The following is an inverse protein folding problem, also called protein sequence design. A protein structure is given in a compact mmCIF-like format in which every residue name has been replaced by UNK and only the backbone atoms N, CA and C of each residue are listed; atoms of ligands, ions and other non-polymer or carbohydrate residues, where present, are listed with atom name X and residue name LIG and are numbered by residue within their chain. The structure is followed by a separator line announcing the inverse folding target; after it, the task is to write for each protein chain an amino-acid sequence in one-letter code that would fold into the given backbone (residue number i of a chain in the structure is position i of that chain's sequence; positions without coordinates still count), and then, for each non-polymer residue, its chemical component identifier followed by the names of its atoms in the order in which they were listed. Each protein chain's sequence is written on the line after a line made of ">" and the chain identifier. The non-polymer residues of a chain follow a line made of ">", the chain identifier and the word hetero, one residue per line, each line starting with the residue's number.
data_IF_400268284447
#
_entry.id   IF_400268284447
#
_cell.length_a   1.000
_cell.length_b   1.000
_cell.length_c   1.000
_cell.angle_alpha   90.00
_cell.angle_beta   90.00
_cell.angle_gamma   90.00
#
_symmetry.space_group_name_H-M   'P 1'
#
loop_
_entity.id
_entity.type
_entity.pdbx_description
1 polymer ?
#
# COMPACT_ATOMS: atom_id res chain seq x y z
N UNK A 1 19.63 -12.19 1.24
CA UNK A 1 20.44 -13.02 2.37
C UNK A 1 19.61 -13.10 3.68
N UNK A 2 19.27 -14.38 4.34
CA UNK A 2 19.03 -14.74 5.29
C UNK A 2 19.74 -14.83 6.01
N UNK A 3 19.01 -14.72 7.46
CA UNK A 3 19.85 -14.75 9.12
C UNK A 3 19.54 -15.96 9.47
N UNK A 4 20.42 -16.40 10.62
CA UNK A 4 19.82 -17.61 11.66
C UNK A 4 19.92 -17.19 12.81
N UNK A 5 18.99 -17.13 13.22
CA UNK A 5 19.16 -17.09 14.96
C UNK A 5 18.49 -18.46 15.42
N UNK A 6 19.00 -17.75 16.77
CA UNK A 6 18.44 -19.04 18.00
C UNK A 6 17.14 -18.64 18.23
N UNK A 7 16.17 -19.71 18.68
CA UNK A 7 14.83 -19.37 19.15
C UNK A 7 15.47 -19.51 20.67
N UNK A 8 15.07 -18.73 21.96
CA UNK A 8 14.86 -18.61 23.14
C UNK A 8 13.99 -18.89 23.66
N UNK A 9 13.71 -19.85 24.58
CA UNK A 9 12.65 -20.38 25.72
C UNK A 9 12.56 -19.73 26.95
N UNK A 10 11.60 -19.09 27.40
CA UNK A 10 11.47 -19.26 28.75
C UNK A 10 10.84 -20.12 29.81
N UNK A 11 11.11 -20.01 30.97
CA UNK A 11 10.76 -21.21 32.17
C UNK A 11 9.00 -21.26 31.68
N UNK A 12 8.56 -20.24 31.31
CA UNK A 12 6.56 -20.46 31.44
C UNK A 12 6.61 -20.65 30.06
N UNK A 13 7.59 -21.48 29.12
CA UNK A 13 7.01 -22.14 27.95
C UNK A 13 6.99 -21.24 26.78
N UNK A 14 6.91 -19.48 26.84
CA UNK A 14 7.14 -18.79 25.85
C UNK A 14 8.28 -18.75 24.91
N UNK A 15 8.01 -18.82 23.55
CA UNK A 15 9.34 -18.69 22.68
C UNK A 15 9.35 -17.21 22.61
N UNK A 16 11.01 -16.81 22.13
CA UNK A 16 11.49 -15.16 21.23
C UNK A 16 12.27 -16.01 20.36
N UNK A 17 12.40 -14.50 19.68
CA UNK A 17 13.63 -14.78 18.93
C UNK A 17 13.95 -13.37 18.53
N UNK A 18 15.53 -13.18 18.58
CA UNK A 18 15.84 -11.69 18.28
C UNK A 18 15.42 -10.88 17.02
N UNK A 19 15.12 -9.87 16.88
CA UNK A 19 14.22 -9.45 14.99
C UNK A 19 15.97 -9.16 14.81
N UNK A 20 16.48 -8.90 13.03
CA UNK A 20 17.73 -8.40 12.97
C UNK A 20 17.19 -6.79 12.95
N UNK A 21 18.62 -6.60 13.40
CA UNK A 21 18.54 -5.04 14.38
C UNK A 21 18.13 -3.93 12.75
N UNK A 22 19.21 -4.14 11.94
CA UNK A 22 19.04 -3.73 10.58
C UNK A 22 17.70 -3.18 9.86
N UNK A 23 17.01 -4.36 10.29
CA UNK A 23 15.47 -4.20 10.11
C UNK A 23 14.85 -3.94 10.76
N UNK A 24 14.95 -3.63 12.27
CA UNK A 24 14.24 -2.93 12.88
C UNK A 24 14.27 -1.38 13.24
N UNK A 25 15.34 -1.10 12.83
CA UNK A 25 16.00 0.16 12.50
C UNK A 25 15.63 0.95 11.36
N UNK A 26 15.21 0.10 9.98
CA UNK A 26 14.76 0.13 8.77
C UNK A 26 13.06 0.57 9.10
N UNK A 27 12.50 -0.54 10.04
CA UNK A 27 11.07 0.15 10.26
C UNK A 27 10.74 1.06 11.22
N UNK A 28 11.92 1.62 12.14
CA UNK A 28 11.52 2.45 13.24
C UNK A 28 11.35 1.77 14.53
N UNK A 29 11.63 0.97 14.51
CA UNK A 29 10.77 -0.12 15.62
C UNK A 29 11.42 0.19 16.67
N UNK A 30 10.82 0.50 17.92
CA UNK A 30 11.48 1.00 19.54
C UNK A 30 10.89 -0.17 20.41
N UNK A 31 11.59 -0.25 21.46
CA UNK A 31 10.98 -0.60 22.74
C UNK A 31 9.81 -0.32 22.82
N UNK A 32 8.86 -1.52 23.06
CA UNK A 32 7.37 -1.34 22.88
C UNK A 32 6.00 -1.16 21.42
N UNK A 33 7.12 -1.69 20.26
CA UNK A 33 6.45 -1.52 19.35
C UNK A 33 5.55 -2.49 19.05
N UNK A 34 4.74 -2.61 18.43
CA UNK A 34 4.10 -3.93 18.16
C UNK A 34 4.23 -3.86 16.79
N UNK A 35 4.47 -5.30 16.55
CA UNK A 35 3.96 -5.56 14.90
C UNK A 35 3.67 -7.32 15.10
N UNK A 36 2.77 -7.42 13.80
CA UNK A 36 1.96 -8.26 13.36
C UNK A 36 2.86 -9.81 13.65
N UNK A 37 1.95 -10.55 13.53
CA UNK A 37 2.46 -11.99 13.64
C UNK A 37 1.95 -12.88 12.91
N UNK A 38 1.26 -13.19 11.75
CA UNK A 38 0.92 -14.03 11.18
C UNK A 38 1.14 -15.77 10.37
N UNK A 39 0.94 -16.77 10.69
CA UNK A 39 1.22 -17.93 10.04
C UNK A 39 0.56 -18.01 8.36
N UNK A 40 1.96 -18.19 7.72
CA UNK A 40 1.23 -18.64 6.22
C UNK A 40 0.86 -20.12 6.01
N UNK A 41 0.06 -20.13 5.12
CA UNK A 41 -0.18 -21.65 4.28
C UNK A 41 0.74 -22.72 4.72
N UNK A 42 2.33 -22.55 4.72
CA UNK A 42 3.59 -23.22 4.59
C UNK A 42 3.97 -23.97 5.90
N UNK A 43 3.29 -22.62 6.80
CA UNK A 43 3.71 -22.90 8.20
C UNK A 43 5.07 -21.60 8.94
N UNK A 44 5.24 -20.92 7.59
CA UNK A 44 6.44 -20.10 8.56
C UNK A 44 5.37 -18.74 9.35
N UNK A 45 6.12 -18.63 10.00
CA UNK A 45 5.87 -16.64 10.50
C UNK A 45 6.66 -15.74 9.38
N UNK A 46 5.47 -14.94 9.57
CA UNK A 46 5.37 -13.66 8.90
C UNK A 46 5.38 -12.59 9.50
N UNK A 47 6.54 -11.52 9.72
CA UNK A 47 6.27 -10.12 10.84
C UNK A 47 6.29 -9.25 9.93
N UNK A 48 5.19 -8.40 10.46
CA UNK A 48 4.83 -7.11 9.82
C UNK A 48 4.63 -6.47 10.84
N UNK A 49 6.01 -5.41 10.45
CA UNK A 49 5.99 -4.19 11.48
C UNK A 49 5.18 -3.01 11.52
N UNK A 50 4.50 -2.97 10.36
CA UNK A 50 3.23 -1.77 10.02
C UNK A 50 2.10 -2.22 10.37
N UNK A 51 2.05 -2.83 11.75
CA UNK A 51 0.93 -3.88 12.37
C UNK A 51 -0.57 -2.29 12.98
N UNK A 52 -1.53 -2.03 12.19
CA UNK A 52 -2.38 -1.53 12.07
C UNK A 52 -1.97 0.11 11.34
N UNK A 53 -1.38 -0.14 10.52
CA UNK A 53 -0.92 1.07 9.96
C UNK A 53 -1.85 0.95 8.88
N UNK A 54 -2.54 1.86 8.45
CA UNK A 54 -3.39 2.15 7.36
C UNK A 54 -2.47 1.95 6.10
N UNK A 55 -2.51 0.52 5.17
CA UNK A 55 -1.90 1.22 4.20
C UNK A 55 -2.06 2.48 3.24
N UNK A 56 -0.40 3.35 3.12
CA UNK A 56 -0.98 4.44 2.24
C UNK A 56 -1.58 4.19 1.26
N UNK A 57 -2.52 5.03 0.67
CA UNK A 57 -3.39 4.60 -0.28
C UNK A 57 -2.30 5.09 -1.86
N UNK A 58 -2.57 3.92 -2.70
CA UNK A 58 -1.07 3.80 -3.92
C UNK A 58 -2.20 4.81 -5.01
N UNK A 59 -1.29 5.99 -4.67
CA UNK A 59 -1.72 7.36 -5.64
C UNK A 59 -0.82 7.45 -7.02
N UNK A 60 -1.43 7.80 -7.66
CA UNK A 60 -0.83 8.17 -8.90
C UNK A 60 -1.19 9.62 -9.73
N UNK A 61 -0.25 10.40 -10.10
CA UNK A 61 -0.76 11.84 -10.78
C UNK A 61 -0.47 11.36 -12.08
N UNK A 62 -1.35 11.73 -12.83
CA UNK A 62 -1.60 11.61 -14.50
C UNK A 62 -1.62 12.83 -15.13
N UNK A 63 -1.14 13.68 -16.40
CA UNK A 63 -1.29 14.36 -16.96
C UNK A 63 -2.17 13.71 -18.01
N UNK A 64 -3.51 15.03 -18.25
CA UNK A 64 -4.25 14.78 -19.36
C UNK A 64 -3.29 14.10 -20.91
N UNK A 65 -3.66 13.36 -21.48
CA UNK A 65 -3.25 13.33 -22.83
C UNK A 65 -4.18 12.38 -23.53
N UNK A 66 -4.18 12.16 -24.80
CA UNK A 66 -5.37 11.39 -25.95
C UNK A 66 -5.41 9.97 -25.20
N UNK A 67 -5.26 9.54 -24.31
CA UNK A 67 -5.32 8.57 -24.11
C UNK A 67 -5.34 8.05 -22.53
N UNK A 68 -5.91 9.12 -21.92
CA UNK A 68 -6.38 9.64 -20.26
C UNK A 68 -7.19 8.45 -20.21
N UNK A 69 -8.25 8.46 -20.57
CA UNK A 69 -9.02 7.03 -20.27
C UNK A 69 -8.05 5.73 -20.24
N UNK A 70 -7.75 5.10 -21.27
CA UNK A 70 -6.96 4.20 -21.06
C UNK A 70 -6.05 4.50 -20.42
N UNK A 71 -5.35 5.21 -19.73
CA UNK A 71 -4.26 5.50 -18.10
C UNK A 71 -5.25 5.12 -16.97
N UNK A 72 -6.57 6.13 -16.93
CA UNK A 72 -7.32 5.98 -15.97
C UNK A 72 -7.62 4.38 -15.47
N UNK A 73 -8.16 3.79 -16.64
CA UNK A 73 -8.56 2.14 -16.56
C UNK A 73 -7.26 1.69 -16.33
N UNK A 74 -6.27 1.22 -16.87
CA UNK A 74 -4.93 0.91 -16.55
C UNK A 74 -4.44 1.11 -14.99
N UNK A 75 -4.55 1.99 -14.58
CA UNK A 75 -4.12 2.76 -13.16
C UNK A 75 -5.32 1.53 -12.12
N UNK A 76 -6.48 1.91 -12.72
CA UNK A 76 -7.69 0.85 -11.57
C UNK A 76 -7.54 -0.18 -11.26
N UNK A 77 -7.22 -0.87 -12.86
CA UNK A 77 -6.90 -2.73 -12.84
C UNK A 77 -5.17 -3.43 -12.64
N UNK A 78 -4.40 -1.81 -12.01
CA UNK A 78 -3.15 -1.79 -11.19
C UNK A 78 -3.75 -2.00 -9.24
N UNK A 79 -4.71 -1.73 -9.23
CA UNK A 79 -5.17 -1.31 -7.67
C UNK A 79 -4.34 -0.34 -7.21
N UNK A 80 -4.46 1.14 -7.94
CA UNK A 80 -4.38 2.58 -7.61
C UNK A 80 -5.09 2.81 -6.32
N UNK A 81 -5.29 3.02 -5.49
CA UNK A 81 -6.49 3.79 -4.96
C UNK A 81 -6.81 4.94 -5.01
N UNK A 82 -5.70 5.93 -5.42
CA UNK A 82 -6.59 7.68 -5.97
C UNK A 82 -5.40 7.81 -7.04
N UNK A 83 -6.21 8.20 -7.78
CA UNK A 83 -5.53 8.59 -9.51
C UNK A 83 -5.57 10.04 -9.69
N UNK A 84 -5.20 11.01 -9.46
CA UNK A 84 -5.13 12.11 -10.13
C UNK A 84 -4.90 12.87 -10.88
N UNK A 85 -5.69 13.49 -11.58
CA UNK A 85 -5.57 13.93 -12.91
C UNK A 85 -5.02 15.44 -12.98
N UNK A 86 -3.69 16.32 -13.27
CA UNK A 86 -3.65 17.33 -12.99
C UNK A 86 -2.74 17.83 -14.01
N UNK A 87 -3.24 19.45 -14.44
CA UNK A 87 -2.70 20.07 -15.52
C UNK A 87 -2.40 21.57 -14.89
N UNK A 88 -2.25 22.40 -15.82
CA UNK A 88 -2.19 24.07 -15.60
C UNK A 88 -3.31 24.42 -15.85
N UNK A 89 -4.23 24.03 -16.68
CA UNK A 89 -5.32 23.64 -16.85
C UNK A 89 -6.22 22.64 -17.45
N UNK A 90 -7.30 22.37 -16.88
CA UNK A 90 -8.35 21.14 -17.13
C UNK A 90 -9.78 21.32 -18.17
N UNK A 91 -9.60 21.60 -19.21
CA UNK A 91 -10.63 21.68 -20.10
C UNK A 91 -11.55 20.90 -19.57
N UNK A 92 -12.89 21.51 -19.76
CA UNK A 92 -14.22 20.99 -19.96
C UNK A 92 -14.45 19.40 -20.90
N UNK A 93 -13.39 19.00 -22.07
CA UNK A 93 -13.42 17.95 -22.59
C UNK A 93 -13.29 16.95 -21.30
N UNK A 94 -11.75 17.37 -21.57
CA UNK A 94 -10.81 16.49 -20.48
C UNK A 94 -11.23 15.94 -18.84
N UNK A 95 -12.37 16.50 -18.33
CA UNK A 95 -13.37 16.81 -17.17
C UNK A 95 -14.09 15.92 -17.83
N UNK A 96 -15.11 15.99 -18.72
CA UNK A 96 -15.93 15.03 -18.85
C UNK A 96 -15.08 13.65 -19.30
N UNK A 97 -14.28 13.37 -20.12
CA UNK A 97 -13.58 12.58 -20.20
C UNK A 97 -13.43 11.64 -18.97
N UNK A 98 -12.53 12.01 -17.88
CA UNK A 98 -12.51 11.52 -16.54
C UNK A 98 -13.95 11.40 -16.09
N UNK A 99 -14.86 11.86 -15.90
CA UNK A 99 -16.32 11.70 -15.72
C UNK A 99 -17.10 10.42 -16.26
N UNK A 100 -16.86 10.37 -17.59
CA UNK A 100 -17.15 9.26 -18.35
C UNK A 100 -16.90 7.81 -17.72
N UNK A 101 -15.63 8.45 -17.64
CA UNK A 101 -14.06 6.47 -17.67
C UNK A 101 -14.63 6.55 -15.79
N UNK A 102 -14.89 7.21 -15.19
CA UNK A 102 -14.90 6.76 -14.06
C UNK A 102 -16.45 6.27 -13.51
N UNK A 103 -17.46 6.58 -14.22
CA UNK A 103 -18.74 5.81 -14.12
C UNK A 103 -19.09 4.53 -14.76
N UNK A 104 -17.69 4.11 -15.64
CA UNK A 104 -18.27 2.87 -16.02
C UNK A 104 -16.87 1.88 -15.01
N UNK A 105 -16.85 2.27 -14.03
CA UNK A 105 -15.38 1.83 -13.36
C UNK A 105 -16.08 1.62 -11.39
N UNK A 106 -16.64 0.22 -11.56
CA UNK A 106 -17.52 0.11 -10.24
C UNK A 106 -16.21 0.38 -8.91
N UNK A 107 -17.06 0.80 -8.25
CA UNK A 107 -16.38 1.61 -6.83
C UNK A 107 -15.07 3.05 -6.99
N UNK A 108 -14.92 3.22 -7.88
CA UNK A 108 -14.43 4.52 -8.61
C UNK A 108 -15.37 5.71 -8.48
N UNK A 109 -15.04 6.55 -7.18
CA UNK A 109 -15.88 7.96 -6.99
C UNK A 109 -14.91 9.03 -7.40
N UNK A 110 -15.52 10.55 -7.69
CA UNK A 110 -14.71 11.63 -7.57
C UNK A 110 -14.76 12.03 -6.38
N UNK A 111 -13.91 12.00 -5.84
CA UNK A 111 -13.99 13.29 -4.21
C UNK A 111 -13.49 14.54 -4.36
N UNK A 112 -12.58 14.94 -5.17
CA UNK A 112 -12.31 16.28 -4.97
C UNK A 112 -12.05 16.62 -6.73
N UNK A 113 -12.75 17.95 -6.90
CA UNK A 113 -12.41 18.69 -8.10
C UNK A 113 -12.39 19.92 -7.86
N UNK A 114 -11.28 20.08 -8.67
CA UNK A 114 -10.69 22.01 -8.33
C UNK A 114 -10.08 22.40 -9.18
#
# INVERSE_FOLDING_TARGET
>A
MGEIRKVQQTPGGTFFICIPKGWAERYGLKRGSTVMISETSDGKLLIDPEYGAVPLPRSITLKPTLHLSREIIGKYLLGFDIIRVENKHISFEVREEVKRTASRLVGLEIIEEN
#
